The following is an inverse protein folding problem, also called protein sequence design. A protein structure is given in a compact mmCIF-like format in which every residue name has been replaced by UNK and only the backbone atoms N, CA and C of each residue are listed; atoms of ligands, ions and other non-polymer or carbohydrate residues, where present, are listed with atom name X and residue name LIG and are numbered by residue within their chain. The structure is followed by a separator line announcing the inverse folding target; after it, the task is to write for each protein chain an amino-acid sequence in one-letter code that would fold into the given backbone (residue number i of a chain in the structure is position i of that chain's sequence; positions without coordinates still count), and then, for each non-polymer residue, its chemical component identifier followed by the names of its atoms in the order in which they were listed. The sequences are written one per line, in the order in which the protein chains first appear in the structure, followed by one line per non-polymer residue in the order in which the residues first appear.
data_IF_050900579817
#
_entry.id   IF_050900579817
#
_cell.length_a   1.000
_cell.length_b   1.000
_cell.length_c   1.000
_cell.angle_alpha   90.00
_cell.angle_beta   90.00
_cell.angle_gamma   90.00
#
_symmetry.space_group_name_H-M   'P 1'
#
loop_
_entity.id
_entity.type
_entity.pdbx_description
1 polymer ?
#
# COMPACT_ATOMS: atom_id res chain seq x y z
N UNK A 1 -2.77 39.11 -21.44
CA UNK A 1 -2.39 38.07 -21.45
C UNK A 1 -3.37 37.12 -20.56
N UNK A 2 -3.75 36.40 -20.87
CA UNK A 2 -4.70 35.53 -20.37
C UNK A 2 -4.23 34.73 -19.52
N UNK A 3 -4.40 34.87 -18.12
CA UNK A 3 -3.88 33.80 -17.01
C UNK A 3 -4.97 32.79 -16.62
N UNK A 4 -4.03 31.62 -16.91
CA UNK A 4 -4.88 29.82 -16.72
C UNK A 4 -4.46 29.62 -15.31
N UNK A 5 -5.28 29.48 -14.43
CA UNK A 5 -5.41 28.93 -13.13
C UNK A 5 -5.19 27.07 -13.71
N UNK A 6 -4.00 26.30 -12.97
CA UNK A 6 -4.25 25.35 -13.05
C UNK A 6 -4.52 24.76 -12.37
N UNK A 7 -4.99 23.30 -12.32
CA UNK A 7 -6.04 22.65 -11.38
C UNK A 7 -5.42 21.72 -10.57
N UNK A 8 -4.04 21.65 -11.23
CA UNK A 8 -3.16 20.56 -10.40
C UNK A 8 -1.65 20.73 -10.56
N UNK A 9 -0.97 20.58 -9.48
CA UNK A 9 -0.54 21.60 -8.71
C UNK A 9 -0.17 23.21 -8.86
N UNK A 10 0.01 23.59 -7.74
CA UNK A 10 0.54 25.22 -8.15
C UNK A 10 2.05 25.31 -7.79
N UNK A 11 2.49 25.93 -9.04
CA UNK A 11 3.79 26.46 -8.46
C UNK A 11 4.00 27.17 -7.20
N UNK A 12 4.99 26.58 -5.99
CA UNK A 12 5.37 26.51 -4.49
C UNK A 12 5.11 26.25 -3.40
N UNK A 13 4.72 24.72 -3.43
CA UNK A 13 4.53 23.81 -2.44
C UNK A 13 4.35 22.40 -3.30
N UNK A 14 5.20 21.81 -2.88
CA UNK A 14 5.39 20.28 -4.11
C UNK A 14 4.99 20.22 -5.36
N UNK A 15 5.32 20.64 -6.59
CA UNK A 15 4.31 20.49 -7.28
C UNK A 15 3.98 19.17 -8.43
N UNK A 16 4.41 18.22 -7.62
CA UNK A 16 4.20 16.87 -8.32
C UNK A 16 5.15 16.92 -9.43
N UNK A 17 5.78 17.73 -9.59
CA UNK A 17 7.17 17.77 -10.55
C UNK A 17 8.32 18.37 -10.45
N UNK A 18 8.91 18.55 -8.81
CA UNK A 18 9.66 18.21 -8.29
C UNK A 18 10.88 16.80 -8.11
N UNK A 19 11.90 17.13 -7.88
CA UNK A 19 12.55 15.94 -7.72
C UNK A 19 12.20 15.12 -6.40
N UNK A 20 12.20 14.11 -6.76
CA UNK A 20 11.90 13.06 -4.47
C UNK A 20 10.31 13.16 -4.44
N UNK A 21 9.93 13.70 -5.34
CA UNK A 21 8.28 13.56 -5.54
C UNK A 21 8.08 12.79 -5.96
N UNK A 22 6.50 11.76 -5.74
CA UNK A 22 6.03 11.13 -6.14
C UNK A 22 4.85 11.58 -7.01
N UNK A 23 4.39 11.41 -8.17
CA UNK A 23 3.38 11.89 -9.01
C UNK A 23 2.17 11.09 -9.75
N UNK A 24 1.30 11.24 -9.38
CA UNK A 24 0.20 10.29 -9.97
C UNK A 24 -1.27 11.02 -10.53
N UNK A 25 -1.61 10.53 -11.57
CA UNK A 25 -3.28 11.65 -11.86
C UNK A 25 -4.41 10.35 -11.55
N UNK A 26 -3.57 9.31 -11.39
CA UNK A 26 -4.53 8.10 -11.56
C UNK A 26 -5.35 7.76 -9.57
N UNK A 27 -6.53 7.62 -9.76
CA UNK A 27 -7.23 7.41 -8.12
C UNK A 27 -6.45 6.07 -7.75
N UNK A 28 -5.56 5.90 -7.50
CA UNK A 28 -4.49 4.97 -6.62
C UNK A 28 -4.25 5.49 -5.11
N UNK A 29 -4.21 4.11 -4.10
CA UNK A 29 -3.40 4.32 -3.19
C UNK A 29 -2.42 3.67 -2.60
N UNK A 30 -1.09 4.40 -1.84
CA UNK A 30 -0.47 3.08 -1.23
C UNK A 30 -0.81 2.54 -0.06
N UNK A 31 -0.37 1.47 0.29
CA UNK A 31 -0.85 1.10 1.41
C UNK A 31 0.52 -0.09 2.27
N UNK A 32 0.51 0.33 3.29
CA UNK A 32 1.29 -0.40 4.60
C UNK A 32 0.55 -1.90 5.30
N UNK A 33 1.08 -3.08 5.00
CA UNK A 33 0.23 -3.86 5.35
C UNK A 33 1.67 -4.74 6.24
N UNK A 34 1.50 -4.75 7.46
CA UNK A 34 2.48 -5.65 8.66
C UNK A 34 1.43 -7.01 8.75
N UNK A 35 2.34 -7.98 8.49
CA UNK A 35 1.89 -9.46 8.80
C UNK A 35 2.05 -9.77 10.66
N UNK A 36 3.04 -8.86 10.95
CA UNK A 36 3.04 -9.30 12.38
C UNK A 36 4.25 -10.10 12.59
N UNK A 37 4.99 -10.78 11.60
CA UNK A 37 5.65 -11.88 11.36
C UNK A 37 6.53 -11.95 10.36
N UNK A 38 7.59 -12.68 10.37
CA UNK A 38 8.38 -13.04 9.01
C UNK A 38 7.91 -13.58 8.38
N UNK A 39 7.67 -13.13 6.73
CA UNK A 39 7.13 -13.47 5.42
C UNK A 39 8.58 -14.20 4.93
N UNK A 40 9.71 -14.86 4.77
CA UNK A 40 10.91 -14.27 4.40
C UNK A 40 10.24 -16.12 3.67
N UNK A 41 9.44 -17.10 4.00
CA UNK A 41 9.53 -18.37 4.24
C UNK A 41 8.17 -18.73 3.66
N UNK A 42 7.24 -17.31 2.68
CA UNK A 42 5.83 -17.23 3.17
C UNK A 42 5.66 -17.03 1.42
N UNK A 43 6.40 -17.20 0.42
CA UNK A 43 6.13 -16.60 -1.00
C UNK A 43 5.72 -17.88 -1.65
N UNK A 44 5.76 -19.25 -1.11
CA UNK A 44 4.67 -19.58 -2.04
C UNK A 44 4.02 -20.00 -2.62
N UNK A 45 2.84 -20.77 -3.39
CA UNK A 45 1.84 -20.84 -3.34
C UNK A 45 1.02 -21.26 -2.31
N UNK A 46 0.18 -20.69 -2.20
CA UNK A 46 -1.00 -20.76 -0.75
C UNK A 46 -0.08 -20.46 0.57
N UNK A 47 0.61 -19.39 0.50
CA UNK A 47 1.56 -18.49 0.94
C UNK A 47 0.74 -17.50 1.91
N UNK A 48 1.46 -16.95 3.20
CA UNK A 48 0.78 -15.61 3.68
C UNK A 48 0.75 -14.60 2.46
N UNK A 49 2.25 -14.22 2.27
CA UNK A 49 1.76 -13.04 0.69
C UNK A 49 0.97 -13.25 -0.50
N UNK A 50 0.73 -14.55 -0.79
CA UNK A 50 -0.72 -14.87 -1.74
C UNK A 50 -1.86 -14.59 -1.45
N UNK A 51 -1.92 -15.35 -0.21
CA UNK A 51 -3.75 -14.60 0.51
C UNK A 51 -3.46 -12.95 0.42
N UNK A 52 -2.63 -12.76 1.18
CA UNK A 52 -2.54 -11.04 1.40
C UNK A 52 -2.81 -10.35 0.13
N UNK A 53 -1.78 -10.57 -1.05
CA UNK A 53 -1.94 -10.06 -2.27
C UNK A 53 -3.19 -10.33 -2.70
N UNK A 54 -3.78 -11.49 -3.26
CA UNK A 54 -4.67 -11.69 -3.46
C UNK A 54 -6.49 -10.77 -3.14
N UNK A 55 -6.28 -10.90 -1.74
CA UNK A 55 -7.25 -9.91 -0.67
C UNK A 55 -7.34 -8.50 -1.77
N UNK A 56 -5.90 -8.04 -1.40
CA UNK A 56 -5.66 -6.60 -1.84
C UNK A 56 -6.05 -6.75 -3.42
N UNK A 57 -5.66 -7.29 -4.29
CA UNK A 57 -5.72 -7.32 -5.95
C UNK A 57 -4.48 -6.01 -6.25
N UNK A 58 -3.88 -6.48 -5.31
CA UNK A 58 -2.81 -4.53 -6.24
C UNK A 58 -2.24 -4.34 -7.65
N UNK A 59 -1.82 -3.42 -8.17
CA UNK A 59 -1.94 -2.67 -9.30
C UNK A 59 -0.10 -3.08 -9.15
N UNK A 60 0.36 -2.67 -8.16
CA UNK A 60 1.89 -3.18 -8.18
C UNK A 60 2.48 -3.63 -6.16
N UNK A 61 3.02 -4.30 -5.98
CA UNK A 61 3.45 -4.59 -4.87
C UNK A 61 5.10 -4.97 -4.34
N UNK A 62 5.71 -4.96 -3.00
CA UNK A 62 6.59 -5.61 -2.65
C UNK A 62 6.90 -6.09 -1.62
N UNK A 63 7.18 -7.12 -0.88
CA UNK A 63 7.22 -8.12 -0.09
C UNK A 63 8.74 -7.64 0.56
N UNK A 64 9.24 -7.21 1.88
CA UNK A 64 10.08 -7.43 2.61
C UNK A 64 11.19 -8.33 3.30
N UNK A 65 9.96 -9.59 2.89
CA UNK A 65 10.69 -10.80 3.68
C UNK A 65 10.49 -11.07 5.11
N UNK A 66 12.02 -10.89 5.73
CA UNK A 66 11.52 -10.49 7.30
C UNK A 66 11.12 -9.94 8.37
N UNK A 67 11.22 -8.76 7.59
CA UNK A 67 10.68 -7.74 7.99
C UNK A 67 8.92 -7.77 8.12
N UNK A 68 8.59 -8.90 7.25
CA UNK A 68 7.15 -9.05 7.35
C UNK A 68 6.21 -8.19 6.69
N UNK A 69 6.23 -7.04 6.08
CA UNK A 69 5.65 -5.74 5.93
C UNK A 69 5.15 -6.13 4.40
N UNK A 70 4.32 -6.16 3.75
CA UNK A 70 4.13 -5.60 2.06
C UNK A 70 3.63 -3.97 2.12
N UNK A 71 4.20 -3.60 0.64
CA UNK A 71 3.85 -2.33 0.62
C UNK A 71 3.55 -2.64 -0.63
N UNK A 72 1.79 -2.26 -1.05
CA UNK A 72 1.25 -2.18 -2.06
C UNK A 72 0.60 -0.94 -2.57
N UNK A 73 0.13 -0.71 -3.89
CA UNK A 73 -0.40 0.09 -4.53
C UNK A 73 -1.52 0.00 -4.84
N UNK A 74 -3.07 0.24 -4.48
CA UNK A 74 -4.26 -1.00 -4.81
C UNK A 74 -5.30 0.41 -5.83
N UNK A 75 -6.25 -0.02 -5.82
CA UNK A 75 -7.28 1.05 -6.13
C UNK A 75 -7.86 2.14 -5.32
N UNK A 76 -7.75 3.32 -5.40
CA UNK A 76 -7.89 3.98 -4.07
C UNK A 76 -9.76 4.49 -3.97
N UNK A 77 -10.12 4.13 -4.53
CA UNK A 77 -11.88 4.24 -4.95
C UNK A 77 -12.31 3.71 -3.49
N UNK A 78 -12.42 4.14 -2.55
CA UNK A 78 -13.58 4.18 -1.23
C UNK A 78 -12.51 3.11 -0.67
N UNK A 79 -11.29 3.14 -0.56
CA UNK A 79 -10.15 2.42 0.03
C UNK A 79 -9.98 3.40 1.11
N UNK A 80 -10.43 3.31 2.78
CA UNK A 80 -10.57 3.46 4.08
C UNK A 80 -9.57 2.72 5.16
N UNK A 81 -8.72 3.16 6.10
CA UNK A 81 -7.71 2.49 6.71
C UNK A 81 -8.67 1.44 7.41
N UNK A 82 -9.66 1.77 7.73
CA UNK A 82 -10.46 0.77 9.20
C UNK A 82 -10.99 -0.15 7.84
N UNK A 83 -11.79 0.14 6.68
CA UNK A 83 -12.18 -0.74 5.63
C UNK A 83 -10.99 -2.19 5.27
N UNK A 84 -10.04 -1.72 5.40
CA UNK A 84 -8.65 -2.07 4.63
C UNK A 84 -8.08 -2.83 5.73
N UNK A 85 -7.91 -2.56 7.17
CA UNK A 85 -7.90 -3.37 8.34
C UNK A 85 -8.78 -4.41 8.31
N UNK A 86 -10.13 -4.42 8.48
CA UNK A 86 -10.99 -5.36 8.34
C UNK A 86 -10.50 -6.45 7.55
N UNK A 87 -10.64 -6.36 5.99
CA UNK A 87 -10.82 -7.07 5.52
C UNK A 87 -9.10 -7.77 5.07
N UNK A 88 -8.35 -7.28 5.89
CA UNK A 88 -6.63 -7.99 6.07
C UNK A 88 -7.31 -9.26 7.23
N UNK A 89 -7.48 -8.70 8.65
CA UNK A 89 -7.62 -9.28 9.67
C UNK A 89 -8.87 -10.57 9.13
N UNK A 90 -9.97 -10.28 8.37
CA UNK A 90 -10.71 -11.55 7.84
C UNK A 90 -10.13 -12.32 7.42
N UNK A 91 -8.88 -12.25 6.87
CA UNK A 91 -7.88 -13.48 6.44
C UNK A 91 -7.73 -14.59 7.53
N UNK A 92 -7.92 -13.94 9.17
CA UNK A 92 -7.58 -14.73 10.08
C UNK A 92 -6.00 -15.23 9.95
N UNK A 93 -5.80 -16.78 10.63
CA UNK A 93 -4.10 -17.33 10.35
C UNK A 93 -4.51 -18.01 9.33
N UNK A 94 -3.44 -17.84 8.18
CA UNK A 94 -2.60 -18.01 7.04
C UNK A 94 -1.41 -18.60 7.11
N UNK A 95 -0.99 -19.66 6.65
CA UNK A 95 0.01 -20.43 6.62
C UNK A 95 1.22 -19.66 7.78
N UNK A 96 0.17 -20.45 9.02
CA UNK A 96 0.95 -20.35 10.26
C UNK A 96 1.09 -18.77 10.74
N UNK A 97 0.54 -17.55 10.36
CA UNK A 97 0.84 -16.62 9.96
C UNK A 97 -0.62 -15.74 10.72
N UNK A 98 -0.70 -15.04 11.96
CA UNK A 98 -2.05 -14.38 12.43
C UNK A 98 -2.02 -13.29 12.05
N UNK A 99 -3.39 -12.82 11.20
CA UNK A 99 -3.47 -11.36 10.82
C UNK A 99 -4.62 -10.47 11.46
N UNK A 100 -5.29 -11.99 12.68
CA UNK A 100 -6.94 -11.26 12.80
C UNK A 100 -6.21 -9.69 13.84
N UNK A 101 -5.04 -9.54 14.69
CA UNK A 101 -4.75 -7.95 15.08
C UNK A 101 -4.15 -7.03 14.37
N UNK A 102 -3.67 -7.64 13.39
CA UNK A 102 -2.90 -6.84 12.19
C UNK A 102 -3.35 -6.00 11.72
N UNK A 103 -3.13 -4.31 11.75
CA UNK A 103 -3.67 -3.23 11.00
C UNK A 103 -2.62 -3.16 9.14
N UNK A 104 -3.39 -2.37 8.42
CA UNK A 104 -3.18 -1.63 7.11
C UNK A 104 -3.14 -0.45 6.92
N UNK A 105 -1.78 0.48 7.06
CA UNK A 105 -2.11 1.48 6.95
C UNK A 105 -1.93 2.44 5.41
N UNK A 106 -2.74 3.64 5.15
CA UNK A 106 -2.66 4.37 4.20
C UNK A 106 -1.26 5.14 4.43
N UNK A 107 -0.39 5.02 3.09
CA UNK A 107 0.95 5.31 3.26
C UNK A 107 1.07 6.88 2.29
N UNK A 108 1.48 8.11 2.76
CA UNK A 108 1.59 8.89 1.30
C UNK A 108 2.58 8.10 0.76
N UNK A 109 3.01 8.95 -0.61
CA UNK A 109 3.20 8.12 -1.79
C UNK A 109 4.84 8.77 -1.43
N UNK A 110 4.83 10.02 -1.30
CA UNK A 110 6.53 10.95 -0.91
C UNK A 110 7.13 9.72 0.28
N UNK A 111 6.34 8.77 0.88
CA UNK A 111 7.20 8.18 2.57
C UNK A 111 7.19 7.00 2.18
N UNK A 112 6.58 6.34 0.82
CA UNK A 112 6.25 5.21 -0.13
C UNK A 112 7.62 4.27 0.48
N UNK A 113 8.45 3.83 1.35
CA UNK A 113 9.91 3.15 1.15
C UNK A 113 9.72 1.78 2.02
N UNK A 114 10.30 0.60 1.12
CA UNK A 114 9.62 -0.37 1.60
C UNK A 114 10.98 -1.31 1.95
N UNK A 115 12.16 -0.81 1.92
CA UNK A 115 13.72 -0.96 2.43
C UNK A 115 13.63 -1.28 3.99
#
# INVERSE_FOLDING_TARGET
MATFTRVNPVAGAGSGYDHGENYSTSQITAIEIDAGASLAAKDGIGGAIEAIVREFSPLMYVSTGTAGKIFAIIDGHHSDAASLTRRHQALGTVDGVDLSAQVVLIRDLDAFDAT
#
